data_IF_029251962610
#
_entry.id   IF_029251962610
#
_cell.length_a   1.000
_cell.length_b   1.000
_cell.length_c   1.000
_cell.angle_alpha   90.00
_cell.angle_beta   90.00
_cell.angle_gamma   90.00
#
_symmetry.space_group_name_H-M   'P 1'
#
loop_
_entity.id
_entity.type
_entity.pdbx_description
1 polymer ?
#
# COMPACT_ATOMS: atom_id res chain seq x y z
N UNK A 1 10.59 -16.06 -9.89
CA UNK A 1 9.17 -16.18 -9.01
C UNK A 1 9.66 -16.42 -7.45
N UNK A 2 10.49 -16.74 -6.88
CA UNK A 2 10.87 -15.99 -5.17
C UNK A 2 10.74 -15.23 -5.25
N UNK A 3 11.84 -14.35 -5.86
CA UNK A 3 12.10 -12.69 -5.58
C UNK A 3 11.17 -11.95 -5.52
N UNK A 4 9.88 -12.14 -6.54
CA UNK A 4 8.45 -11.31 -6.79
C UNK A 4 7.95 -11.63 -5.69
N UNK A 5 7.69 -12.75 -5.36
CA UNK A 5 6.93 -12.67 -4.03
C UNK A 5 7.55 -12.21 -2.96
N UNK A 6 8.99 -12.33 -2.79
CA UNK A 6 9.63 -10.97 -1.70
C UNK A 6 9.49 -10.13 -1.50
N UNK A 7 9.58 -9.25 -3.16
CA UNK A 7 9.85 -7.47 -3.04
C UNK A 7 8.02 -7.55 -3.33
N UNK A 8 7.19 -8.03 -3.40
CA UNK A 8 6.03 -7.96 -3.35
C UNK A 8 5.19 -7.90 -1.85
N UNK A 9 5.95 -8.75 -1.12
CA UNK A 9 5.52 -8.48 0.14
C UNK A 9 6.49 -7.62 1.00
N UNK A 10 7.65 -7.29 0.55
CA UNK A 10 7.76 -6.01 1.07
C UNK A 10 6.78 -4.36 0.49
N UNK A 11 6.70 -4.97 -0.35
CA UNK A 11 5.91 -3.52 -0.70
C UNK A 11 4.32 -3.16 0.07
N UNK A 12 3.91 -4.50 -0.30
CA UNK A 12 2.85 -4.41 0.49
C UNK A 12 2.87 -4.60 2.28
N UNK A 13 3.60 -4.99 2.83
CA UNK A 13 4.34 -4.76 4.55
C UNK A 13 3.84 -2.81 4.41
N UNK A 14 5.00 -2.30 3.60
CA UNK A 14 5.18 -0.65 3.59
C UNK A 14 3.91 -0.22 3.58
N UNK A 15 3.48 -0.63 2.71
CA UNK A 15 1.78 0.17 2.24
C UNK A 15 0.71 0.19 3.26
N UNK A 16 0.95 -1.37 3.93
CA UNK A 16 0.16 -1.25 5.20
C UNK A 16 0.15 -0.34 6.65
N UNK A 17 1.51 -0.59 6.48
CA UNK A 17 2.14 0.30 7.72
C UNK A 17 2.13 1.36 7.26
N UNK A 18 2.06 2.39 6.49
CA UNK A 18 1.89 3.28 5.89
C UNK A 18 0.13 3.93 5.87
N UNK A 19 -0.68 3.18 5.47
CA UNK A 19 -2.20 2.65 5.81
C UNK A 19 -2.68 3.33 7.24
N UNK A 20 -1.92 2.04 8.35
CA UNK A 20 -2.12 2.31 9.56
C UNK A 20 -1.95 3.44 10.10
N UNK A 21 -0.80 4.12 9.98
CA UNK A 21 -0.12 5.45 10.44
C UNK A 21 -1.35 6.41 9.91
N UNK A 22 -1.73 6.48 8.56
CA UNK A 22 -2.48 7.34 7.99
C UNK A 22 -3.99 7.42 8.72
N UNK A 23 -4.53 6.40 9.16
CA UNK A 23 -5.68 5.95 10.00
C UNK A 23 -5.65 6.65 11.57
N UNK A 24 -4.23 6.51 11.84
CA UNK A 24 -3.60 6.94 13.35
C UNK A 24 -4.12 8.34 13.15
N UNK A 25 -2.96 9.30 12.16
CA UNK A 25 -3.29 10.72 11.96
C UNK A 25 -4.53 11.10 11.73
N UNK A 26 -5.64 10.26 11.22
CA UNK A 26 -7.13 10.90 10.73
C UNK A 26 -7.83 10.62 11.93
N UNK A 27 -7.75 10.10 13.27
CA UNK A 27 -8.07 9.84 15.03
C UNK A 27 -9.64 8.92 14.34
N UNK A 28 -8.82 7.52 13.54
CA UNK A 28 -9.63 6.81 13.35
C UNK A 28 -8.96 5.28 13.57
N UNK A 29 -10.03 4.61 14.01
CA UNK A 29 -9.40 3.25 14.33
C UNK A 29 -8.80 1.90 12.79
N UNK A 30 -7.89 1.93 13.20
CA UNK A 30 -7.00 0.99 11.62
C UNK A 30 -7.83 -0.29 11.95
N UNK A 31 -8.22 -0.70 11.07
CA UNK A 31 -8.87 -2.56 10.51
C UNK A 31 -8.74 -2.65 8.97
N UNK A 32 -7.33 -4.44 9.25
CA UNK A 32 -7.24 -4.75 8.47
C UNK A 32 -7.89 -5.25 7.40
N UNK A 33 -8.88 -5.36 7.69
CA UNK A 33 -10.09 -5.69 6.81
C UNK A 33 -10.52 -4.68 5.51
N UNK A 34 -10.57 -3.61 6.26
CA UNK A 34 -10.50 -2.04 5.20
C UNK A 34 -9.33 -1.79 4.32
N UNK A 35 -8.38 -2.13 4.98
CA UNK A 35 -7.00 -2.35 3.78
C UNK A 35 -7.22 -3.20 2.93
N UNK A 36 -7.26 -4.30 3.35
CA UNK A 36 -7.41 -5.53 2.28
C UNK A 36 -8.87 -5.37 1.21
N UNK A 37 -10.03 -5.00 1.62
CA UNK A 37 -11.40 -4.60 1.15
C UNK A 37 -10.57 -3.62 -0.32
N UNK A 38 -10.08 -2.56 0.62
CA UNK A 38 -9.58 -1.46 -0.38
C UNK A 38 -8.54 -1.87 -1.68
N UNK A 39 -7.35 -2.47 -1.28
CA UNK A 39 -6.43 -3.43 -2.03
C UNK A 39 -7.14 -4.14 -2.68
N UNK A 40 -8.05 -4.90 -2.64
CA UNK A 40 -8.83 -5.90 -3.75
C UNK A 40 -9.88 -5.38 -4.54
N UNK A 41 -10.32 -4.09 -4.18
CA UNK A 41 -11.31 -2.81 -4.76
C UNK A 41 -10.76 -2.16 -6.08
N UNK A 42 -9.10 -1.77 -5.70
CA UNK A 42 -8.61 -1.40 -7.01
C UNK A 42 -7.91 -2.21 -7.98
N UNK A 43 -7.91 -3.99 -7.50
CA UNK A 43 -7.46 -4.73 -9.19
C UNK A 43 -5.78 -4.89 -9.01
N UNK A 44 -5.74 -5.73 -10.22
CA UNK A 44 -4.45 -6.40 -10.18
C UNK A 44 -3.39 -4.89 -10.93
N UNK A 45 -3.39 -3.83 -9.86
CA UNK A 45 -1.80 -3.32 -9.75
C UNK A 45 -1.05 -3.39 -9.45
N UNK A 46 0.27 -3.05 -10.20
CA UNK A 46 1.66 -3.02 -8.75
C UNK A 46 1.75 -2.23 -7.86
N UNK A 47 2.22 -2.88 -6.51
CA UNK A 47 1.75 -2.28 -5.42
C UNK A 47 2.38 -1.07 -4.76
N UNK A 48 2.75 -0.58 -5.78
CA UNK A 48 3.19 0.43 -5.37
C UNK A 48 2.66 1.21 -5.93
N UNK A 49 1.58 1.53 -6.90
CA UNK A 49 0.29 2.29 -7.22
C UNK A 49 -0.54 2.07 -6.33
N UNK A 50 -0.95 1.03 -5.82
CA UNK A 50 -1.67 0.91 -4.97
C UNK A 50 -1.56 1.19 -3.42
N UNK A 51 -0.14 1.20 -2.97
CA UNK A 51 0.45 2.28 -1.88
C UNK A 51 -0.19 4.01 -2.21
N UNK A 52 0.27 4.27 -2.89
CA UNK A 52 -0.45 5.47 -3.41
C UNK A 52 -1.44 6.29 -3.45
N UNK A 53 -2.06 4.79 -3.98
CA UNK A 53 -4.11 5.37 -4.37
C UNK A 53 -4.38 5.09 -2.71
N UNK A 54 -4.13 4.26 -2.02
CA UNK A 54 -4.49 4.06 -0.98
C UNK A 54 -4.29 5.29 0.32
N UNK A 55 -3.12 5.35 0.43
CA UNK A 55 -2.28 6.55 1.30
C UNK A 55 -1.55 7.93 0.61
N UNK A 56 -2.00 8.24 -0.63
CA UNK A 56 -1.48 9.58 -1.31
C UNK A 56 0.29 9.16 -1.23
N UNK A 57 0.97 8.14 -0.63
CA UNK A 57 2.33 8.70 -0.62
C UNK A 57 3.34 8.22 -1.93
N UNK A 58 3.74 9.15 -2.41
CA UNK A 58 4.39 9.09 -3.74
C UNK A 58 5.50 8.59 -3.82
N UNK A 59 6.48 8.23 -2.78
CA UNK A 59 7.39 7.97 -2.72
C UNK A 59 8.30 6.43 -3.33
N UNK A 60 7.49 5.39 -3.35
CA UNK A 60 7.63 4.91 -4.15
C UNK A 60 7.65 4.90 -5.28
N UNK A 61 6.92 5.75 -5.98
CA UNK A 61 6.49 6.23 -7.42
C UNK A 61 7.44 7.06 -7.95
N UNK A 62 8.60 7.99 -6.77
CA UNK A 62 9.38 8.53 -7.53
C UNK A 62 10.92 8.53 -8.46
N UNK A 63 11.07 6.80 -8.31
CA UNK A 63 11.59 6.13 -9.33
C UNK A 63 11.16 5.80 -10.63
N UNK A 64 9.78 5.80 -10.93
CA UNK A 64 8.99 5.30 -11.63
C UNK A 64 8.81 6.60 -12.85
N UNK A 65 8.81 7.79 -11.96
CA UNK A 65 7.99 9.16 -12.92
C UNK A 65 9.35 10.11 -13.19
N UNK A 66 10.65 9.69 -13.14
CA UNK A 66 12.05 9.68 -13.72
C UNK A 66 12.31 9.75 -15.47
#
# INVERSE_FOLDING_TARGET
YGTSYITGKYLLESALADYAKMKEDEGKPFQIREFMDGLNSIGNIPISLGHWEMTGQVEQLKNILK
#
